data_IF_328168085673
#
_entry.id   IF_328168085673
#
_cell.length_a   1.000
_cell.length_b   1.000
_cell.length_c   1.000
_cell.angle_alpha   90.00
_cell.angle_beta   90.00
_cell.angle_gamma   90.00
#
_symmetry.space_group_name_H-M   'P 1'
#
loop_
_entity.id
_entity.type
_entity.pdbx_description
1 polymer ?
#
# COMPACT_ATOMS: atom_id res chain seq x y z
N UNK A 1 7.13 20.91 -9.24
CA UNK A 1 6.73 19.83 -9.54
C UNK A 1 5.53 19.09 -9.38
N UNK A 2 4.75 19.21 -10.40
CA UNK A 2 3.16 18.92 -10.29
C UNK A 2 3.41 17.15 -10.51
N UNK A 3 2.77 16.26 -9.46
CA UNK A 3 2.84 14.64 -9.40
C UNK A 3 1.54 14.91 -10.38
N UNK A 4 1.47 13.78 -10.98
CA UNK A 4 0.29 12.96 -11.70
C UNK A 4 -0.71 12.37 -10.64
N UNK A 5 -1.71 12.58 -9.89
CA UNK A 5 -2.18 11.48 -9.15
C UNK A 5 -2.78 10.54 -9.40
N UNK A 6 -3.07 10.37 -10.99
CA UNK A 6 -3.69 9.48 -12.05
C UNK A 6 -2.41 8.38 -12.14
N UNK A 7 -2.69 7.41 -12.35
CA UNK A 7 -1.66 6.05 -12.55
C UNK A 7 -2.27 5.34 -13.08
N UNK A 8 -1.58 5.02 -14.58
CA UNK A 8 -2.26 3.62 -15.57
C UNK A 8 -1.47 2.47 -15.70
N UNK A 9 -1.56 1.26 -15.90
CA UNK A 9 -0.70 0.23 -16.56
C UNK A 9 -1.66 -0.63 -17.42
N UNK A 10 -0.99 -1.35 -18.41
CA UNK A 10 -1.94 -2.59 -19.07
C UNK A 10 -1.94 -3.73 -18.29
N UNK A 11 -3.20 -3.99 -18.77
CA UNK A 11 -3.77 -5.24 -18.07
C UNK A 11 -3.03 -6.36 -18.19
N UNK A 12 -2.59 -6.87 -16.93
CA UNK A 12 -1.45 -8.02 -16.62
C UNK A 12 -0.23 -7.48 -16.30
N UNK A 13 0.14 -6.44 -16.29
CA UNK A 13 1.36 -5.89 -15.92
C UNK A 13 0.78 -4.70 -14.29
N UNK A 14 1.66 -4.71 -13.24
CA UNK A 14 2.09 -3.83 -11.95
C UNK A 14 1.98 -2.19 -12.57
N UNK A 15 0.88 -1.51 -11.93
CA UNK A 15 0.98 -0.27 -11.60
C UNK A 15 1.72 -0.06 -10.15
N UNK A 16 2.09 0.98 -10.85
CA UNK A 16 2.82 1.27 -9.58
C UNK A 16 2.51 2.78 -8.54
N UNK A 17 1.57 2.71 -7.84
CA UNK A 17 0.75 4.51 -7.35
C UNK A 17 2.48 4.75 -5.88
N UNK A 18 2.53 5.88 -6.04
CA UNK A 18 3.55 6.60 -5.16
C UNK A 18 2.97 6.99 -4.47
N UNK A 19 3.65 6.89 -3.41
CA UNK A 19 2.86 7.24 -1.97
C UNK A 19 3.87 8.31 -1.30
N UNK A 20 3.60 9.53 -1.38
CA UNK A 20 5.22 10.72 -0.24
C UNK A 20 4.13 10.80 1.04
N UNK A 21 5.52 10.84 1.77
CA UNK A 21 5.27 10.86 3.18
C UNK A 21 6.07 12.18 3.14
N UNK A 22 5.78 13.07 4.60
CA UNK A 22 6.56 13.94 4.90
C UNK A 22 6.90 13.44 6.01
N UNK A 23 8.20 12.62 6.47
CA UNK A 23 8.39 12.28 8.22
C UNK A 23 8.88 13.90 8.69
N UNK A 24 9.50 14.95 8.48
CA UNK A 24 9.35 15.93 9.32
C UNK A 24 7.83 16.70 9.68
N UNK A 25 6.49 16.39 9.00
CA UNK A 25 5.87 16.82 9.12
C UNK A 25 4.94 15.41 9.79
N UNK A 26 5.07 14.25 10.38
CA UNK A 26 4.70 13.29 10.39
C UNK A 26 5.14 12.17 11.75
N UNK A 27 6.22 12.77 12.13
CA UNK A 27 6.85 12.54 13.11
C UNK A 27 7.36 10.70 13.05
N UNK A 28 7.40 10.01 13.75
CA UNK A 28 7.61 8.53 14.03
C UNK A 28 6.94 7.86 13.19
N UNK A 29 7.41 7.19 12.13
CA UNK A 29 5.84 6.60 11.44
C UNK A 29 6.00 5.04 11.73
N UNK A 30 4.12 5.41 12.38
CA UNK A 30 3.82 4.12 13.16
C UNK A 30 3.27 2.91 11.86
N UNK A 31 2.80 3.40 10.75
CA UNK A 31 2.22 2.47 9.80
C UNK A 31 1.68 3.19 8.85
N UNK A 32 1.62 2.60 7.70
CA UNK A 32 0.84 2.82 6.28
C UNK A 32 -0.23 2.18 5.79
N UNK A 33 -1.34 2.72 5.51
CA UNK A 33 -2.38 1.50 5.13
C UNK A 33 -3.36 1.49 3.77
N UNK A 34 -3.28 1.31 2.94
CA UNK A 34 -3.73 1.66 1.85
C UNK A 34 -5.41 0.90 1.30
N UNK A 35 -5.82 1.55 1.03
CA UNK A 35 -7.52 1.43 0.87
C UNK A 35 -7.70 1.50 -0.57
N UNK A 36 -8.45 0.80 -1.30
CA UNK A 36 -9.53 0.52 -2.88
C UNK A 36 -10.67 0.77 -2.47
N UNK A 37 -11.00 1.98 -2.50
CA UNK A 37 -12.52 2.54 -1.79
C UNK A 37 -12.93 2.79 -0.32
N UNK A 38 -13.35 1.68 0.05
CA UNK A 38 -13.56 1.36 1.80
C UNK A 38 -12.83 0.33 2.21
N UNK A 39 -12.80 -0.70 1.20
CA UNK A 39 -12.02 -2.17 1.79
C UNK A 39 -10.35 -1.39 1.54
N UNK A 40 -9.55 -1.95 2.81
CA UNK A 40 -8.49 -2.15 2.95
C UNK A 40 -7.70 -2.96 2.57
N UNK A 41 -6.38 -2.84 1.13
CA UNK A 41 -5.99 -3.59 0.17
C UNK A 41 -4.15 -4.28 0.96
N UNK A 42 -4.06 -3.37 1.62
CA UNK A 42 -2.41 -3.37 2.21
C UNK A 42 -1.79 -3.09 3.39
N UNK A 43 -1.23 -3.47 4.60
CA UNK A 43 -0.65 -2.68 5.45
C UNK A 43 0.53 -3.12 5.51
N UNK A 44 1.27 -1.47 6.18
CA UNK A 44 2.70 -1.62 6.41
C UNK A 44 3.19 -0.87 7.90
N UNK A 45 3.89 -1.80 8.35
CA UNK A 45 4.26 -1.55 9.80
C UNK A 45 5.66 -1.13 10.18
N UNK A 46 6.56 -0.01 10.05
CA UNK A 46 7.38 0.41 10.71
C UNK A 46 8.08 -0.75 12.50
N UNK A 47 7.11 -0.55 13.39
CA UNK A 47 7.01 -0.69 14.75
C UNK A 47 8.30 -2.05 14.76
N UNK A 48 9.31 -2.25 15.53
CA UNK A 48 10.28 -2.64 15.69
C UNK A 48 9.97 -3.90 16.69
N UNK A 49 8.84 -4.38 16.96
CA UNK A 49 8.11 -4.82 18.39
C UNK A 49 7.38 -5.78 17.02
N UNK A 50 6.40 -5.54 16.26
CA UNK A 50 5.48 -5.87 15.49
C UNK A 50 5.41 -5.35 13.94
N UNK A 51 6.36 -5.77 13.48
CA UNK A 51 6.39 -5.33 11.98
C UNK A 51 5.70 -5.92 10.97
N UNK A 52 4.83 -5.18 10.64
CA UNK A 52 3.84 -6.01 9.57
C UNK A 52 4.04 -4.97 8.09
N UNK A 53 3.78 -6.24 7.22
CA UNK A 53 4.07 -5.83 5.46
C UNK A 53 3.50 -7.04 4.92
N UNK A 54 2.20 -6.61 4.40
CA UNK A 54 1.12 -7.59 3.70
C UNK A 54 0.27 -7.32 3.21
N UNK A 55 -0.37 -7.56 2.25
CA UNK A 55 -1.24 -7.54 1.73
C UNK A 55 -2.40 -8.08 2.37
N UNK A 56 -3.68 -7.26 2.30
CA UNK A 56 -5.21 -7.73 2.77
C UNK A 56 -6.22 -7.60 2.20
N UNK A 57 -7.33 -7.92 2.04
CA UNK A 57 -8.67 -7.98 1.51
C UNK A 57 -8.87 -8.67 -0.11
N UNK A 58 -8.59 -7.78 -1.13
CA UNK A 58 -8.74 -8.21 -2.68
C UNK A 58 -7.26 -8.53 -3.10
N UNK A 59 -5.85 -8.14 -2.19
CA UNK A 59 -4.83 -8.31 -2.62
C UNK A 59 -4.22 -9.66 -1.94
N UNK A 60 -4.58 -10.19 -1.30
CA UNK A 60 -4.22 -11.56 -0.88
C UNK A 60 -4.46 -12.39 -1.25
N UNK A 61 -3.12 -12.71 -2.37
CA UNK A 61 -3.01 -13.91 -3.13
C UNK A 61 -4.13 -15.67 -2.96
N UNK A 62 -5.07 -15.51 -3.79
CA UNK A 62 -6.35 -16.42 -3.42
C UNK A 62 -5.22 -17.69 -3.51
N UNK A 63 -5.17 -18.42 -3.15
CA UNK A 63 -4.20 -19.87 -2.66
C UNK A 63 -5.21 -21.07 -3.75
N UNK A 64 -4.69 -21.27 -4.97
CA UNK A 64 -5.38 -22.50 -5.81
C UNK A 64 -6.14 -23.22 -5.20
N UNK A 65 -6.98 -23.85 -4.87
CA UNK A 65 -7.15 -24.88 -4.72
C UNK A 65 -7.25 -25.69 -5.71
N UNK A 66 -6.54 -26.20 -5.33
CA UNK A 66 -5.84 -27.55 -6.11
C UNK A 66 -4.47 -28.50 -5.42
#
# INVERSE_FOLDING_TARGET
>A
MLFSDHASALVGNTARLRCRIDARSCGEMHSIKWYKSDVRVYVYSGSKDAAIDRPEGEMMDRFPLY
#
